data_IF_452389591312
#
_entry.id   IF_452389591312
#
_cell.length_a   1.000
_cell.length_b   1.000
_cell.length_c   1.000
_cell.angle_alpha   90.00
_cell.angle_beta   90.00
_cell.angle_gamma   90.00
#
_symmetry.space_group_name_H-M   'P 1'
#
loop_
_entity.id
_entity.type
_entity.pdbx_description
1 polymer ?
#
# COMPACT_ATOMS: atom_id res chain seq x y z
N UNK A 1 -50.70 25.47 -14.10
CA UNK A 1 -50.06 23.98 -13.83
C UNK A 1 -48.83 24.07 -13.45
N UNK A 2 -48.93 24.29 -11.88
CA UNK A 2 -47.23 24.16 -11.56
C UNK A 2 -46.46 22.85 -12.07
N UNK A 3 -45.73 23.87 -12.43
CA UNK A 3 -44.24 22.69 -12.71
C UNK A 3 -43.77 21.82 -11.37
N UNK A 4 -44.09 20.93 -10.75
CA UNK A 4 -43.40 19.71 -9.81
C UNK A 4 -42.10 19.80 -10.00
N UNK A 5 -40.91 20.30 -10.04
CA UNK A 5 -39.55 20.21 -10.00
C UNK A 5 -39.28 19.08 -9.09
N UNK A 6 -39.12 17.65 -9.65
CA UNK A 6 -38.77 16.34 -8.90
C UNK A 6 -37.64 16.98 -8.32
N UNK A 7 -37.92 16.62 -6.74
CA UNK A 7 -36.91 16.65 -5.36
C UNK A 7 -35.99 15.81 -5.85
N UNK A 8 -34.65 15.74 -5.88
CA UNK A 8 -33.29 14.78 -6.06
C UNK A 8 -33.40 13.71 -4.90
N UNK A 9 -33.94 12.74 -5.32
CA UNK A 9 -34.04 11.36 -4.86
C UNK A 9 -32.65 11.11 -3.85
N UNK A 10 -32.87 10.83 -2.58
CA UNK A 10 -31.77 10.94 -1.78
C UNK A 10 -31.00 9.73 -2.17
N UNK A 11 -29.17 10.28 -2.35
CA UNK A 11 -28.41 9.32 -3.46
C UNK A 11 -28.17 7.76 -2.17
N UNK A 12 -28.54 6.97 -3.34
CA UNK A 12 -28.29 5.52 -3.14
C UNK A 12 -27.10 5.49 -2.38
N UNK A 13 -27.28 4.34 -0.60
CA UNK A 13 -26.17 4.48 0.32
C UNK A 13 -24.97 3.31 -0.79
N UNK A 14 -23.77 4.28 -0.72
CA UNK A 14 -22.75 3.67 -0.85
C UNK A 14 -22.86 1.92 -0.29
N UNK A 15 -22.17 1.32 -1.48
CA UNK A 15 -22.27 -0.05 -0.67
C UNK A 15 -20.95 0.08 0.33
N UNK A 16 -21.49 -0.18 1.58
CA UNK A 16 -20.10 -0.95 2.58
C UNK A 16 -19.26 -1.80 2.48
N UNK A 17 -18.21 -0.89 1.61
CA UNK A 17 -17.00 -1.83 1.12
C UNK A 17 -16.64 -2.67 2.42
N UNK A 18 -16.75 -3.89 2.37
CA UNK A 18 -16.27 -4.77 3.67
C UNK A 18 -15.23 -4.55 4.12
N UNK A 19 -14.84 -4.18 5.33
CA UNK A 19 -13.04 -3.65 6.08
C UNK A 19 -12.16 -4.61 5.49
N UNK A 20 -12.39 -6.00 5.65
CA UNK A 20 -11.72 -7.28 4.95
C UNK A 20 -11.34 -6.55 3.92
N UNK A 21 -11.92 -6.09 2.76
CA UNK A 21 -11.45 -6.12 1.29
C UNK A 21 -10.77 -4.76 1.29
N UNK A 22 -10.76 -3.54 2.00
CA UNK A 22 -9.97 -2.34 2.11
C UNK A 22 -9.02 -2.89 2.67
N UNK A 23 -8.30 -3.96 3.69
CA UNK A 23 -7.17 -4.15 4.41
C UNK A 23 -6.72 -5.13 3.50
N UNK A 24 -7.03 -5.61 2.46
CA UNK A 24 -6.36 -6.74 1.59
C UNK A 24 -6.10 -5.60 0.03
N UNK A 25 -7.03 -5.02 0.00
CA UNK A 25 -6.69 -4.10 -0.93
C UNK A 25 -5.59 -3.26 -1.09
N UNK A 26 -5.27 -2.57 0.22
CA UNK A 26 -4.58 -1.49 0.57
C UNK A 26 -3.51 -1.46 0.15
N UNK A 27 -3.24 -0.62 -0.48
CA UNK A 27 -1.93 -0.27 -1.75
C UNK A 27 -0.76 0.29 -0.32
N UNK A 28 0.43 -0.50 -0.57
CA UNK A 28 2.15 -0.66 -0.08
C UNK A 28 1.97 0.69 0.17
N UNK A 29 2.29 1.32 1.66
CA UNK A 29 2.41 2.65 1.70
C UNK A 29 4.04 3.34 1.11
N UNK A 30 4.57 4.09 0.94
CA UNK A 30 5.67 4.59 0.81
C UNK A 30 6.93 3.57 2.20
N UNK A 31 6.57 3.45 3.10
CA UNK A 31 7.31 2.95 4.34
C UNK A 31 7.72 1.85 4.31
N UNK A 32 6.18 1.42 3.76
CA UNK A 32 6.67 -0.71 3.58
C UNK A 32 7.62 -0.75 2.42
N UNK A 33 7.43 0.02 1.22
CA UNK A 33 7.88 -0.07 0.40
C UNK A 33 9.63 0.09 0.60
N UNK A 34 9.86 1.66 1.36
CA UNK A 34 11.50 1.60 1.99
C UNK A 34 11.83 0.66 2.38
N UNK A 35 11.29 0.16 3.54
CA UNK A 35 11.71 -0.71 4.33
C UNK A 35 11.93 -1.99 3.41
N UNK A 36 11.15 -2.40 2.95
CA UNK A 36 11.64 -3.53 1.68
C UNK A 36 12.92 -3.54 1.40
N UNK A 37 13.27 -2.25 0.72
CA UNK A 37 14.24 -1.72 0.09
C UNK A 37 15.62 -1.57 0.91
N UNK A 38 15.26 -1.19 1.56
CA UNK A 38 16.68 -0.88 2.61
C UNK A 38 16.39 -2.36 3.60
N UNK A 39 15.85 -3.40 3.60
CA UNK A 39 16.29 -4.71 4.32
C UNK A 39 17.25 -5.54 3.15
N UNK A 40 16.58 -5.42 1.78
CA UNK A 40 17.70 -5.98 0.73
C UNK A 40 18.67 -4.99 0.49
N UNK A 41 19.08 -3.80 1.16
CA UNK A 41 20.44 -3.52 0.49
C UNK A 41 21.34 -3.73 1.62
N UNK A 42 20.94 -3.91 3.11
CA UNK A 42 21.23 -4.53 3.93
C UNK A 42 21.74 -5.97 3.94
N UNK A 43 21.25 -6.96 3.60
CA UNK A 43 20.85 -8.37 3.40
C UNK A 43 22.35 -8.32 2.23
N UNK A 44 22.23 -7.60 0.89
CA UNK A 44 23.21 -7.18 0.09
C UNK A 44 24.78 -6.87 0.52
N UNK A 45 24.90 -6.24 1.50
CA UNK A 45 25.94 -5.29 2.40
C UNK A 45 26.43 -6.60 3.38
N UNK A 46 25.93 -7.07 4.16
CA UNK A 46 26.33 -8.46 4.75
C UNK A 46 27.30 -8.90 4.14
N UNK A 47 26.21 -9.83 3.13
CA UNK A 47 27.12 -10.68 1.80
C UNK A 47 28.26 -10.12 1.55
N UNK A 48 28.19 -8.71 0.77
CA UNK A 48 29.64 -7.95 0.63
C UNK A 48 30.78 -7.75 1.65
N UNK A 49 30.52 -7.97 3.09
CA UNK A 49 31.30 -7.85 4.09
C UNK A 49 31.88 -8.97 4.43
N UNK A 50 31.08 -10.33 4.30
CA UNK A 50 31.58 -11.70 4.62
C UNK A 50 32.45 -12.14 3.09
N UNK A 51 32.12 -11.78 2.18
CA UNK A 51 33.09 -12.09 0.92
C UNK A 51 34.31 -11.32 1.19
N UNK A 52 34.56 -9.63 1.05
CA UNK A 52 35.90 -9.08 1.78
C UNK A 52 36.03 -9.78 2.73
N UNK A 53 35.54 -10.10 4.00
CA UNK A 53 36.07 -11.11 4.77
C UNK A 53 36.85 -12.15 4.77
N UNK A 54 36.42 -13.07 3.72
CA UNK A 54 36.49 -14.33 3.42
C UNK A 54 37.85 -14.61 2.45
N UNK A 55 37.84 -13.40 1.42
CA UNK A 55 38.61 -13.03 0.36
C UNK A 55 39.65 -12.21 0.50
N UNK A 56 40.43 -11.76 1.47
CA UNK A 56 41.16 -10.93 1.59
C UNK A 56 41.91 -9.87 1.18
N UNK A 57 41.78 -8.80 1.79
CA UNK A 57 43.07 -8.01 1.91
C UNK A 57 44.43 -8.58 2.18
#
# INVERSE_FOLDING_TARGET
MAKVRKRRQPKKKLPQVSEKTRIYNRKRTFAEKFLIVMGVVIVLSMVLSLIISRGGF
#
